data_IF_623702954706
#
_entry.id   IF_623702954706
#
_cell.length_a   1.000
_cell.length_b   1.000
_cell.length_c   1.000
_cell.angle_alpha   90.00
_cell.angle_beta   90.00
_cell.angle_gamma   90.00
#
_symmetry.space_group_name_H-M   'P 1'
#
loop_
_entity.id
_entity.type
_entity.pdbx_description
1 polymer ?
#
# COMPACT_ATOMS: atom_id res chain seq x y z
N UNK A 1 -49.15 -1.12 12.92
CA UNK A 1 -47.70 -0.96 12.04
C UNK A 1 -46.93 0.15 12.19
N UNK A 2 -45.73 0.48 12.20
CA UNK A 2 -44.81 1.67 12.34
C UNK A 2 -44.33 1.97 10.83
N UNK A 3 -44.58 2.94 10.50
CA UNK A 3 -44.41 3.10 9.03
C UNK A 3 -42.85 3.02 8.87
N UNK A 4 -42.77 2.22 7.97
CA UNK A 4 -40.99 2.18 7.46
C UNK A 4 -40.87 3.70 6.86
N UNK A 5 -39.46 4.24 7.41
CA UNK A 5 -39.16 5.44 6.80
C UNK A 5 -37.77 5.11 6.31
N UNK A 6 -36.85 6.68 5.60
CA UNK A 6 -35.43 6.32 4.78
C UNK A 6 -34.97 6.11 6.32
N UNK A 7 -34.91 6.49 7.25
CA UNK A 7 -33.94 6.87 8.48
C UNK A 7 -33.72 5.47 8.89
N UNK A 8 -35.15 4.52 8.73
CA UNK A 8 -35.00 3.05 9.08
C UNK A 8 -34.09 1.98 7.89
N UNK A 9 -34.11 2.72 6.56
CA UNK A 9 -33.52 2.44 5.66
C UNK A 9 -31.57 2.47 5.74
N UNK A 10 -31.68 3.86 6.26
CA UNK A 10 -29.84 4.27 6.21
C UNK A 10 -29.52 3.61 7.90
N UNK A 11 -30.45 3.12 8.12
CA UNK A 11 -29.85 2.06 9.83
C UNK A 11 -29.34 0.77 9.21
N UNK A 12 -30.20 0.45 9.03
CA UNK A 12 -30.73 -1.29 8.14
C UNK A 12 -28.91 -1.79 7.23
N UNK A 13 -29.13 -0.58 6.58
CA UNK A 13 -28.06 -1.05 5.52
C UNK A 13 -26.94 -0.29 5.67
N UNK A 14 -26.58 -0.31 7.16
CA UNK A 14 -25.51 1.10 7.74
C UNK A 14 -24.83 1.91 6.33
N UNK A 15 -25.61 2.81 5.86
CA UNK A 15 -25.26 3.46 4.93
C UNK A 15 -23.70 4.34 5.62
N UNK A 16 -24.48 5.20 6.55
CA UNK A 16 -23.42 6.01 7.02
C UNK A 16 -22.07 5.42 7.45
N UNK A 17 -21.82 3.91 7.91
CA UNK A 17 -20.71 3.30 8.32
C UNK A 17 -19.93 3.13 7.12
N UNK A 18 -20.34 2.53 6.03
CA UNK A 18 -20.15 2.00 5.44
C UNK A 18 -19.59 2.77 3.84
N UNK A 19 -20.73 3.63 3.16
CA UNK A 19 -20.79 4.79 2.38
C UNK A 19 -19.52 5.85 2.95
N UNK A 20 -19.01 5.99 4.29
CA UNK A 20 -17.96 6.69 4.61
C UNK A 20 -18.09 8.58 4.25
N UNK A 21 -19.58 9.40 4.32
CA UNK A 21 -19.80 10.60 3.65
C UNK A 21 -19.61 10.49 1.94
N UNK A 22 -19.46 9.43 0.97
CA UNK A 22 -19.23 9.30 -0.18
C UNK A 22 -21.14 9.10 -0.37
N UNK A 23 -21.48 8.41 0.29
CA UNK A 23 -23.26 7.49 -0.06
C UNK A 23 -24.13 8.28 0.85
N UNK A 24 -25.07 8.14 0.27
CA UNK A 24 -26.41 8.69 0.93
C UNK A 24 -28.22 8.16 0.31
N UNK A 25 -28.79 8.47 1.28
CA UNK A 25 -30.23 8.10 0.38
C UNK A 25 -30.99 9.72 0.76
N UNK A 26 -31.37 10.06 -0.71
CA UNK A 26 -32.54 11.26 -0.48
C UNK A 26 -33.65 11.26 0.09
N UNK A 27 -34.37 12.20 -0.18
CA UNK A 27 -36.00 12.05 0.52
C UNK A 27 -36.67 11.06 -0.71
N UNK A 28 -36.44 10.83 -1.99
CA UNK A 28 -37.12 9.79 -2.48
C UNK A 28 -36.91 8.57 -2.34
N UNK A 29 -35.97 8.25 -1.83
CA UNK A 29 -35.47 6.61 -1.01
C UNK A 29 -34.53 6.71 -2.41
N UNK A 30 -33.59 7.00 -2.84
CA UNK A 30 -32.64 6.73 -4.05
C UNK A 30 -31.51 6.94 -3.66
N UNK A 31 -30.84 6.22 -3.59
CA UNK A 31 -29.18 6.20 -3.38
C UNK A 31 -28.13 7.46 -4.37
N UNK A 32 -27.87 8.62 -3.75
CA UNK A 32 -26.90 9.52 -4.43
C UNK A 32 -24.97 9.24 -4.24
N UNK A 33 -24.27 9.41 -4.88
CA UNK A 33 -23.02 9.71 -4.50
C UNK A 33 -22.47 11.66 -4.29
N UNK A 34 -21.88 11.81 -3.40
CA UNK A 34 -20.79 12.62 -3.49
C UNK A 34 -19.65 12.47 -3.55
N UNK A 35 -18.99 12.29 -5.02
CA UNK A 35 -17.44 12.03 -5.02
C UNK A 35 -16.37 13.19 -4.41
N UNK A 36 -16.55 14.13 -4.36
CA UNK A 36 -16.09 15.30 -4.20
C UNK A 36 -15.99 15.79 -2.50
N UNK A 37 -17.06 15.16 -2.15
CA UNK A 37 -17.58 15.77 -0.37
C UNK A 37 -18.19 16.59 -0.61
N UNK A 38 -18.48 17.49 -0.95
CA UNK A 38 -18.77 18.89 -1.89
C UNK A 38 -20.26 18.91 -1.64
N UNK A 39 -21.37 20.24 -2.15
CA UNK A 39 -22.54 19.71 -2.36
C UNK A 39 -23.19 19.40 -3.37
N UNK A 40 -22.21 18.72 -4.07
CA UNK A 40 -22.66 17.93 -5.50
C UNK A 40 -23.21 16.90 -5.11
N UNK A 41 -24.42 16.67 -5.58
CA UNK A 41 -25.01 15.13 -4.93
C UNK A 41 -24.95 14.59 -6.69
N UNK A 42 -25.24 13.07 -7.10
CA UNK A 42 -25.22 12.35 -8.02
C UNK A 42 -26.00 11.71 -7.47
N UNK A 43 -27.28 11.77 -8.17
CA UNK A 43 -28.66 10.44 -7.72
C UNK A 43 -28.50 9.13 -8.93
N UNK A 44 -28.05 8.31 -8.52
CA UNK A 44 -27.57 7.09 -8.83
C UNK A 44 -28.86 6.19 -9.76
N UNK A 45 -30.11 6.92 -9.61
CA UNK A 45 -31.29 6.31 -10.11
C UNK A 45 -31.06 7.16 -11.60
N UNK A 46 -31.10 8.77 -11.77
CA UNK A 46 -31.05 9.66 -12.74
C UNK A 46 -29.94 8.91 -13.62
N UNK A 47 -28.85 8.63 -13.26
CA UNK A 47 -28.11 7.72 -14.14
C UNK A 47 -28.48 6.62 -14.64
N UNK A 48 -29.28 5.56 -13.72
CA UNK A 48 -29.51 4.29 -14.68
C UNK A 48 -30.18 4.76 -15.63
N UNK A 49 -31.41 5.58 -15.00
CA UNK A 49 -32.59 5.96 -16.47
C UNK A 49 -31.84 6.67 -17.35
N UNK A 50 -30.63 7.67 -17.13
CA UNK A 50 -30.25 8.11 -18.59
C UNK A 50 -29.33 7.45 -19.64
N UNK A 51 -28.73 5.76 -18.96
CA UNK A 51 -28.24 5.24 -19.36
C UNK A 51 -29.11 3.88 -20.38
N UNK A 52 -30.44 4.38 -19.94
CA UNK A 52 -31.43 3.24 -20.46
C UNK A 52 -32.04 3.71 -21.37
N UNK A 53 -31.94 5.22 -21.36
CA UNK A 53 -32.36 5.82 -22.72
C UNK A 53 -31.19 5.68 -24.13
N UNK A 54 -30.13 5.76 -23.58
CA UNK A 54 -28.70 5.36 -24.34
C UNK A 54 -28.53 3.82 -24.58
N UNK A 55 -29.72 2.81 -24.76
CA UNK A 55 -29.36 1.76 -24.76
C UNK A 55 -28.40 0.64 -23.85
N UNK A 56 -28.11 1.22 -22.77
CA UNK A 56 -27.15 0.64 -22.07
C UNK A 56 -27.75 -0.23 -21.05
N UNK A 57 -27.89 -1.39 -20.73
CA UNK A 57 -28.36 -1.84 -19.85
C UNK A 57 -27.71 -2.79 -18.29
N UNK A 58 -28.50 -2.63 -17.56
CA UNK A 58 -28.15 -3.22 -16.27
C UNK A 58 -27.27 -4.99 -16.82
N UNK A 59 -26.06 -5.36 -16.12
CA UNK A 59 -25.48 -4.44 -14.83
C UNK A 59 -24.34 -3.89 -15.41
N UNK A 60 -24.47 -2.73 -14.49
CA UNK A 60 -23.20 -1.56 -14.92
C UNK A 60 -23.00 -1.31 -13.63
N UNK A 61 -21.04 -0.82 -14.05
CA UNK A 61 -20.12 -0.67 -13.12
C UNK A 61 -19.99 0.62 -13.40
N UNK A 62 -20.07 1.59 -12.12
CA UNK A 62 -20.20 3.08 -12.14
C UNK A 62 -18.65 3.35 -11.46
N UNK A 63 -17.97 4.13 -11.79
CA UNK A 63 -16.21 5.08 -10.83
C UNK A 63 -16.78 6.13 -10.77
N UNK A 64 -16.01 6.03 -9.63
CA UNK A 64 -15.81 7.54 -9.19
C UNK A 64 -14.90 8.16 -9.26
N UNK A 65 -13.55 8.51 -10.37
CA UNK A 65 -12.53 8.57 -9.47
C UNK A 65 -12.29 10.13 -8.78
N UNK A 66 -12.93 10.53 -8.75
CA UNK A 66 -12.75 11.66 -7.34
C UNK A 66 -12.90 11.24 -5.77
N UNK A 67 -13.00 10.03 -5.86
CA UNK A 67 -13.51 9.32 -4.36
C UNK A 67 -11.84 9.15 -4.49
N UNK A 68 -11.35 8.35 -5.12
CA UNK A 68 -9.87 7.88 -5.23
C UNK A 68 -9.05 8.75 -4.81
N UNK A 69 -9.11 10.40 -5.51
CA UNK A 69 -8.14 11.44 -5.19
C UNK A 69 -8.49 12.03 -3.94
N UNK A 70 -9.64 12.06 -3.14
CA UNK A 70 -9.98 12.20 -1.83
C UNK A 70 -9.18 11.23 -1.26
N UNK A 71 -9.49 9.98 -1.47
CA UNK A 71 -8.83 8.96 -0.43
C UNK A 71 -7.55 9.31 -0.49
N UNK A 72 -6.27 9.50 -1.64
CA UNK A 72 -5.25 9.77 -1.98
C UNK A 72 -4.70 10.94 -0.80
N UNK A 73 -5.83 12.26 -1.11
CA UNK A 73 -5.36 13.36 -0.28
C UNK A 73 -5.19 13.10 1.03
N UNK A 74 -6.67 12.44 1.53
CA UNK A 74 -6.58 11.93 3.14
C UNK A 74 -5.70 11.20 3.56
N UNK A 75 -4.99 10.35 2.99
CA UNK A 75 -4.23 9.81 3.46
C UNK A 75 -2.88 10.52 3.65
N UNK A 76 -2.44 11.43 2.79
CA UNK A 76 -1.06 11.87 2.55
C UNK A 76 -1.30 13.08 3.73
N UNK A 77 -2.48 13.44 3.99
CA UNK A 77 -2.89 15.00 4.45
C UNK A 77 -2.57 14.02 6.20
N UNK A 78 -3.04 12.74 6.54
CA UNK A 78 -2.67 12.17 7.56
C UNK A 78 -1.05 11.93 8.17
N UNK A 79 -0.83 11.72 6.77
CA UNK A 79 1.04 11.70 7.17
C UNK A 79 1.55 13.20 7.19
N UNK A 80 1.35 13.75 6.71
CA UNK A 80 1.47 15.17 6.98
C UNK A 80 1.29 15.95 8.49
N UNK A 81 0.14 15.43 8.85
CA UNK A 81 -0.29 16.26 10.37
C UNK A 81 0.43 15.25 11.35
N UNK A 82 1.11 13.68 10.81
CA UNK A 82 1.89 13.12 11.88
C UNK A 82 3.27 13.72 12.11
N UNK A 83 3.88 13.88 10.62
CA UNK A 83 5.38 14.80 10.30
C UNK A 83 5.52 15.83 11.30
N UNK A 84 4.47 16.58 11.06
CA UNK A 84 4.35 18.14 12.01
C UNK A 84 4.69 17.33 13.31
N UNK A 85 3.80 16.09 13.75
CA UNK A 85 3.58 16.12 15.35
C UNK A 85 4.42 15.71 15.89
N UNK A 86 5.38 14.60 14.91
CA UNK A 86 6.76 13.77 15.60
C UNK A 86 7.94 14.58 15.16
N UNK A 87 7.75 15.46 14.72
CA UNK A 87 8.90 16.13 14.26
C UNK A 87 10.00 15.75 13.62
N UNK A 88 9.23 14.67 12.14
CA UNK A 88 9.98 13.71 11.02
C UNK A 88 10.72 14.68 10.50
N UNK A 89 12.04 14.13 9.75
CA UNK A 89 12.69 14.91 8.91
C UNK A 89 12.98 14.57 7.70
N UNK A 90 12.12 13.33 7.21
CA UNK A 90 12.09 12.81 6.17
C UNK A 90 10.86 12.56 5.38
N UNK A 91 11.04 11.93 4.38
CA UNK A 91 10.19 11.60 3.24
C UNK A 91 9.25 10.72 4.12
N UNK A 92 7.52 10.52 3.42
CA UNK A 92 6.65 9.42 3.26
C UNK A 92 6.37 9.37 1.38
N UNK A 93 6.13 8.13 1.74
CA UNK A 93 5.65 7.82 0.45
C UNK A 93 4.90 6.38 0.21
N UNK A 94 3.72 7.07 -0.35
CA UNK A 94 2.03 5.90 0.01
C UNK A 94 2.26 5.43 -1.53
N UNK A 95 2.56 3.75 -1.66
CA UNK A 95 2.89 3.08 -2.95
C UNK A 95 1.69 2.32 -3.05
N UNK A 96 1.00 2.33 -4.34
CA UNK A 96 -0.43 1.61 -4.80
C UNK A 96 0.01 -0.10 -5.21
N UNK A 97 -0.36 -1.16 -5.10
CA UNK A 97 0.00 -2.46 -5.26
C UNK A 97 -0.76 -2.54 -6.65
N UNK A 98 -0.27 -2.68 -7.52
CA UNK A 98 -0.97 -2.74 -8.56
C UNK A 98 -1.77 -4.08 -9.40
N UNK A 99 -1.74 -4.89 -8.38
CA UNK A 99 -2.27 -6.39 -7.88
C UNK A 99 -3.82 -6.31 -7.49
N UNK A 100 -4.25 -4.71 -6.91
CA UNK A 100 -5.42 -4.70 -6.20
C UNK A 100 -6.67 -4.29 -7.21
N UNK A 101 -5.97 -3.43 -8.00
CA UNK A 101 -6.92 -3.57 -9.48
C UNK A 101 -5.52 -2.52 -11.17
N UNK A 102 -5.74 -3.55 -11.69
CA UNK A 102 -4.97 -3.44 -12.94
C UNK A 102 -5.55 -2.70 -13.85
N UNK A 103 -6.82 -2.39 -13.61
CA UNK A 103 -7.50 -1.82 -14.71
C UNK A 103 -6.61 0.03 -15.11
N UNK A 104 -6.10 -0.12 -16.52
CA UNK A 104 -5.26 0.57 -16.94
C UNK A 104 -5.79 2.71 -16.07
N UNK A 105 -7.53 2.48 -16.83
CA UNK A 105 -8.25 4.27 -16.37
C UNK A 105 -7.87 4.04 -14.80
N UNK A 106 -8.05 3.38 -13.82
CA UNK A 106 -8.03 3.43 -12.57
C UNK A 106 -6.15 3.66 -12.22
N UNK A 107 -5.37 2.74 -12.85
CA UNK A 107 -4.26 3.14 -12.08
C UNK A 107 -3.81 4.20 -12.65
N UNK A 108 -4.01 4.75 -14.37
CA UNK A 108 -3.84 6.41 -14.76
C UNK A 108 -4.15 6.95 -13.73
N UNK A 109 -5.61 6.99 -13.32
CA UNK A 109 -6.33 8.22 -12.08
C UNK A 109 -5.21 8.51 -11.11
N UNK A 110 -4.83 7.03 -10.43
CA UNK A 110 -4.04 6.78 -9.27
C UNK A 110 -2.57 7.91 -9.50
N UNK A 111 -1.93 7.01 -10.34
CA UNK A 111 -0.61 8.17 -10.86
C UNK A 111 -0.76 9.55 -10.81
N UNK A 112 -1.94 10.21 -12.29
CA UNK A 112 -2.13 11.61 -12.02
C UNK A 112 -2.18 12.19 -10.95
N UNK A 113 -3.14 11.96 -10.38
CA UNK A 113 -3.37 12.60 -9.17
C UNK A 113 -1.84 12.50 -8.03
N UNK A 114 -2.39 11.40 -7.81
CA UNK A 114 -0.97 11.31 -6.51
C UNK A 114 0.22 11.66 -7.03
N UNK A 115 0.65 11.69 -8.16
CA UNK A 115 1.93 12.46 -8.46
C UNK A 115 2.39 13.36 -7.41
N UNK A 116 1.51 14.22 -7.64
CA UNK A 116 2.19 15.77 -6.05
C UNK A 116 2.03 15.20 -4.75
N UNK A 117 1.77 13.50 -4.33
CA UNK A 117 1.52 13.19 -3.37
C UNK A 117 3.04 12.58 -3.21
N UNK A 118 3.83 12.15 -3.30
CA UNK A 118 5.36 10.86 -3.57
C UNK A 118 4.37 9.57 -3.87
N UNK A 119 3.09 9.33 -4.29
CA UNK A 119 2.79 8.52 -4.38
C UNK A 119 3.64 7.46 -5.65
N UNK A 120 4.44 6.45 -5.16
CA UNK A 120 4.98 5.29 -5.84
C UNK A 120 3.46 4.09 -6.18
N UNK A 121 4.14 2.91 -7.32
CA UNK A 121 3.35 1.65 -7.29
C UNK A 121 4.35 0.39 -6.84
N UNK A 122 3.95 -0.23 -6.84
CA UNK A 122 4.52 -1.89 -6.52
C UNK A 122 4.25 -2.59 -7.26
N UNK A 123 4.81 -3.51 -7.96
CA UNK A 123 4.88 -4.74 -8.67
C UNK A 123 5.44 -6.65 -8.11
N UNK A 124 4.39 -6.64 -7.66
CA UNK A 124 4.42 -8.03 -7.55
C UNK A 124 5.22 -8.99 -8.58
N UNK A 125 5.54 -8.60 -9.50
CA UNK A 125 5.37 -9.66 -11.13
C UNK A 125 6.67 -8.87 -12.16
N UNK A 126 6.78 -9.58 -13.23
CA UNK A 126 7.52 -8.96 -14.29
C UNK A 126 6.37 -8.83 -15.22
N UNK A 127 5.13 -8.98 -15.45
CA UNK A 127 4.06 -8.51 -16.15
C UNK A 127 3.59 -7.26 -15.73
N UNK A 128 3.32 -7.34 -14.36
CA UNK A 128 3.30 -6.44 -13.66
C UNK A 128 4.17 -4.74 -14.10
N UNK A 129 5.00 -4.92 -13.63
CA UNK A 129 6.36 -4.51 -13.98
C UNK A 129 6.41 -3.82 -15.28
N UNK A 130 5.87 -4.08 -16.23
CA UNK A 130 5.76 -3.87 -17.81
C UNK A 130 4.73 -3.03 -17.65
N UNK A 131 3.37 -3.12 -17.32
CA UNK A 131 2.42 -2.35 -17.10
C UNK A 131 3.08 -1.35 -16.17
N UNK A 132 3.53 -1.36 -15.05
CA UNK A 132 3.70 0.06 -14.52
C UNK A 132 5.24 0.93 -15.39
N UNK A 133 5.87 0.44 -15.92
CA UNK A 133 6.48 1.04 -16.69
C UNK A 133 6.06 1.94 -18.26
N UNK A 134 4.75 1.70 -18.43
CA UNK A 134 4.51 1.53 -19.30
C UNK A 134 3.31 3.25 -19.04
N UNK A 135 2.56 2.96 -18.00
CA UNK A 135 1.62 3.67 -17.63
C UNK A 135 2.83 5.22 -16.88
N UNK A 136 3.83 4.84 -16.07
CA UNK A 136 4.75 5.46 -15.44
C UNK A 136 5.24 6.30 -16.57
N UNK A 137 4.95 7.75 -16.68
CA UNK A 137 5.42 8.25 -17.68
C UNK A 137 6.85 9.10 -17.08
N UNK A 138 7.01 9.44 -15.56
CA UNK A 138 7.39 10.30 -15.13
C UNK A 138 9.10 9.76 -14.27
N UNK A 139 9.84 10.19 -14.21
CA UNK A 139 11.15 9.12 -13.45
C UNK A 139 11.21 9.27 -12.16
N UNK A 140 9.86 10.53 -11.45
CA UNK A 140 10.13 10.72 -9.75
C UNK A 140 9.43 10.02 -9.16
N UNK A 141 8.26 9.03 -9.30
CA UNK A 141 8.21 7.71 -8.40
C UNK A 141 8.44 7.13 -8.41
N UNK A 142 8.38 6.18 -6.86
CA UNK A 142 9.14 5.35 -6.79
C UNK A 142 8.30 3.94 -7.29
N UNK A 143 9.20 2.97 -7.82
CA UNK A 143 8.75 1.41 -8.36
C UNK A 143 9.55 0.47 -7.28
N UNK A 144 8.51 0.03 -6.71
CA UNK A 144 9.05 -1.14 -5.59
C UNK A 144 8.70 -2.58 -6.17
N UNK A 145 9.43 -3.31 -6.73
CA UNK A 145 9.46 -4.26 -7.31
C UNK A 145 9.61 -5.47 -6.18
N UNK A 146 8.08 -5.94 -5.60
CA UNK A 146 8.18 -7.44 -4.50
C UNK A 146 8.12 -8.89 -5.34
N UNK A 147 8.04 -9.69 -4.74
CA UNK A 147 7.73 -11.02 -5.20
C UNK A 147 9.01 -11.70 -5.73
N UNK A 148 8.80 -13.03 -5.95
CA UNK A 148 9.57 -13.94 -6.85
C UNK A 148 10.54 -13.57 -7.83
N UNK A 149 11.84 -13.05 -8.78
CA UNK A 149 12.05 -12.55 -9.50
C UNK A 149 13.10 -13.53 -10.21
N UNK A 150 12.74 -13.53 -11.27
CA UNK A 150 13.88 -14.22 -12.58
C UNK A 150 14.82 -13.46 -12.41
N UNK A 151 15.44 -13.67 -13.65
CA UNK A 151 16.82 -13.15 -14.04
C UNK A 151 15.99 -11.73 -15.20
N UNK A 152 15.14 -12.43 -16.26
CA UNK A 152 14.16 -11.32 -16.93
C UNK A 152 13.49 -10.58 -16.24
N UNK A 153 13.36 -10.86 -15.04
CA UNK A 153 12.56 -9.99 -14.14
C UNK A 153 13.49 -8.39 -13.50
N UNK A 154 14.72 -8.76 -13.42
CA UNK A 154 15.66 -8.11 -12.41
C UNK A 154 15.99 -7.40 -13.74
N UNK A 155 16.54 -8.32 -14.69
CA UNK A 155 16.83 -7.46 -16.19
C UNK A 155 16.42 -6.49 -16.51
N UNK A 156 14.53 -6.44 -16.17
CA UNK A 156 14.05 -5.37 -16.75
C UNK A 156 14.04 -4.53 -15.80
N UNK A 157 13.77 -4.46 -14.36
CA UNK A 157 13.93 -3.43 -13.35
C UNK A 157 15.47 -2.76 -13.40
N UNK A 158 16.63 -3.18 -13.51
CA UNK A 158 17.77 -2.68 -13.80
C UNK A 158 17.76 -1.68 -15.06
N UNK A 159 16.94 -2.14 -16.31
CA UNK A 159 17.00 -1.34 -17.24
C UNK A 159 16.14 -0.48 -17.16
N UNK A 160 14.67 -0.47 -16.55
CA UNK A 160 14.37 0.76 -16.30
C UNK A 160 14.95 1.73 -15.23
N UNK A 161 15.28 1.00 -14.07
CA UNK A 161 16.95 2.25 -13.55
C UNK A 161 17.50 2.92 -13.98
N UNK A 162 18.11 2.43 -15.36
CA UNK A 162 18.76 2.79 -16.16
C UNK A 162 18.43 4.02 -17.11
N UNK A 163 16.56 3.64 -17.42
CA UNK A 163 16.31 4.79 -18.16
C UNK A 163 15.53 5.88 -16.79
N UNK A 164 16.37 6.02 -16.19
CA UNK A 164 15.91 7.04 -14.90
C UNK A 164 15.07 6.68 -14.12
N UNK A 165 14.48 5.81 -14.09
CA UNK A 165 12.81 5.31 -13.01
C UNK A 165 13.76 4.63 -11.99
N UNK A 166 12.81 5.44 -10.61
CA UNK A 166 13.62 5.19 -8.98
C UNK A 166 13.06 3.67 -8.94
N UNK A 167 13.74 2.72 -9.00
CA UNK A 167 13.22 1.30 -8.74
C UNK A 167 14.08 0.89 -7.70
N UNK A 168 13.56 0.13 -6.81
CA UNK A 168 14.04 -0.87 -5.81
C UNK A 168 13.32 -2.22 -6.33
N UNK A 169 14.85 -3.15 -6.00
CA UNK A 169 14.69 -4.19 -6.16
C UNK A 169 14.63 -5.29 -4.59
N UNK A 170 13.49 -4.90 -4.53
CA UNK A 170 13.33 -6.21 -3.05
C UNK A 170 13.39 -7.83 -2.75
N UNK A 171 14.35 -7.64 -2.11
CA UNK A 171 15.00 -9.28 -2.08
C UNK A 171 13.95 -10.05 -1.69
N UNK A 172 13.45 -11.18 -2.07
CA UNK A 172 12.46 -11.95 -1.11
C UNK A 172 13.09 -13.48 -0.95
N UNK A 173 14.32 -13.64 -2.00
CA UNK A 173 15.61 -15.07 -1.67
C UNK A 173 16.79 -14.66 -1.81
N UNK A 174 17.83 -15.25 -1.33
CA UNK A 174 19.30 -14.86 -1.14
C UNK A 174 19.82 -15.25 -2.61
N UNK A 175 19.17 -16.33 -3.45
CA UNK A 175 19.67 -16.48 -4.30
C UNK A 175 19.69 -15.50 -5.67
N UNK A 176 18.82 -14.38 -5.24
CA UNK A 176 18.19 -12.96 -6.41
C UNK A 176 19.63 -11.70 -5.88
N UNK A 177 20.16 -11.87 -5.14
CA UNK A 177 21.38 -11.21 -4.79
C UNK A 177 22.58 -11.79 -6.11
N UNK A 178 22.69 -13.10 -6.08
CA UNK A 178 23.73 -13.42 -7.78
C UNK A 178 22.98 -12.98 -8.69
N UNK A 179 21.62 -13.33 -9.11
CA UNK A 179 21.48 -12.64 -10.49
C UNK A 179 21.08 -10.89 -10.50
N UNK A 180 21.24 -10.08 -9.05
CA UNK A 180 21.20 -8.87 -9.44
C UNK A 180 22.61 -8.52 -9.52
N UNK A 181 23.16 -8.92 -8.92
CA UNK A 181 24.85 -8.50 -9.16
C UNK A 181 25.62 -8.84 -10.10
N UNK A 182 25.07 -9.55 -10.85
CA UNK A 182 25.62 -10.07 -12.45
C UNK A 182 24.76 -9.91 -13.56
N UNK A 183 23.70 -9.19 -13.60
CA UNK A 183 22.81 -8.47 -14.53
C UNK A 183 23.34 -6.41 -14.24
N UNK A 184 23.56 -6.53 -13.05
CA UNK A 184 23.91 -5.09 -12.71
C UNK A 184 25.07 -4.87 -12.98
N UNK A 185 26.03 -5.99 -13.18
CA UNK A 185 27.57 -5.76 -13.76
C UNK A 185 27.37 -5.46 -15.36
N UNK A 186 26.81 -6.68 -15.99
CA UNK A 186 26.24 -6.75 -17.36
C UNK A 186 25.74 -4.91 -17.91
N UNK A 187 24.79 -4.82 -17.26
CA UNK A 187 24.02 -3.50 -17.41
C UNK A 187 24.99 -1.96 -16.66
N UNK A 188 26.19 -2.27 -16.12
CA UNK A 188 26.82 -1.03 -15.73
C UNK A 188 26.11 -0.21 -15.01
N UNK A 189 24.97 -0.89 -14.17
CA UNK A 189 24.07 -0.28 -13.12
C UNK A 189 24.51 -0.57 -11.88
N UNK A 190 24.38 0.60 -10.76
CA UNK A 190 24.12 0.50 -9.20
C UNK A 190 22.84 0.19 -8.70
N UNK A 191 22.03 -0.98 -8.22
CA UNK A 191 20.97 -1.03 -7.98
C UNK A 191 20.39 -0.66 -6.55
N UNK A 192 19.32 -0.30 -6.65
CA UNK A 192 18.72 -0.09 -5.45
C UNK A 192 18.43 -1.00 -4.62
N UNK A 193 18.65 -1.83 -4.02
CA UNK A 193 18.36 -3.15 -3.33
C UNK A 193 17.19 -3.00 -2.33
N UNK A 194 16.47 -3.22 -2.02
CA UNK A 194 15.32 -3.57 -0.49
C UNK A 194 15.61 -5.04 -0.38
N UNK A 195 15.80 -5.31 1.28
CA UNK A 195 15.75 -6.71 1.64
C UNK A 195 13.99 -6.83 2.04
N UNK A 196 13.63 -7.63 1.82
CA UNK A 196 12.10 -8.28 2.84
C UNK A 196 12.71 -8.88 4.11
N UNK A 197 12.64 -8.64 5.64
CA UNK A 197 12.89 -9.55 6.18
C UNK A 197 11.38 -9.98 7.03
N UNK A 198 11.60 -11.33 7.78
CA UNK A 198 10.88 -12.16 8.61
C UNK A 198 10.66 -11.09 9.59
N UNK A 199 9.55 -10.85 9.94
CA UNK A 199 9.26 -10.67 11.11
C UNK A 199 8.68 -11.89 12.19
N UNK A 200 9.44 -12.04 13.51
CA UNK A 200 8.95 -12.70 14.86
C UNK A 200 7.05 -12.90 14.53
N UNK A 201 6.96 -11.24 15.30
CA UNK A 201 5.63 -11.02 14.90
C UNK A 201 4.88 -11.33 14.05
N UNK A 202 3.76 -12.49 13.95
CA UNK A 202 2.82 -13.08 12.86
C UNK A 202 1.49 -11.87 13.15
N UNK A 203 1.08 -11.32 11.73
CA UNK A 203 -0.42 -11.04 11.62
C UNK A 203 -1.16 -12.12 12.07
N UNK A 204 -2.84 -12.04 11.92
CA UNK A 204 -3.86 -12.38 11.99
C UNK A 204 -4.70 -12.22 11.18
N UNK A 205 -5.68 -13.22 10.55
CA UNK A 205 -6.33 -12.93 9.68
C UNK A 205 -6.35 -14.27 8.39
N UNK A 206 -7.30 -14.06 7.91
CA UNK A 206 -7.43 -15.56 6.26
C UNK A 206 -5.72 -15.40 6.05
N UNK A 207 -5.15 -14.66 6.02
CA UNK A 207 -3.81 -15.07 5.43
C UNK A 207 -2.46 -14.96 6.56
N UNK A 208 -3.01 -15.49 7.68
CA UNK A 208 -2.08 -15.90 8.62
C UNK A 208 -0.46 -16.65 7.93
N UNK A 209 -0.60 -16.93 7.23
CA UNK A 209 0.63 -17.75 6.66
C UNK A 209 1.42 -16.88 5.32
N UNK A 210 1.07 -15.56 5.70
CA UNK A 210 1.73 -14.81 4.87
C UNK A 210 2.91 -13.84 5.90
N UNK A 211 2.98 -14.34 6.89
CA UNK A 211 3.59 -13.67 7.96
C UNK A 211 3.97 -13.96 8.65
N UNK A 212 4.97 -13.55 9.56
CA UNK A 212 5.94 -14.51 10.75
C UNK A 212 6.97 -15.86 10.32
N UNK A 213 7.42 -16.17 10.65
CA UNK A 213 8.79 -17.17 10.49
C UNK A 213 8.18 -18.29 9.23
N UNK A 214 6.78 -18.49 9.33
CA UNK A 214 6.84 -19.80 8.74
C UNK A 214 6.00 -19.04 7.10
N UNK A 215 5.90 -17.79 7.21
CA UNK A 215 5.64 -16.79 5.88
C UNK A 215 7.15 -17.72 4.32
N UNK A 216 6.03 -17.69 3.31
CA UNK A 216 7.03 -18.00 2.07
C UNK A 216 8.10 -17.16 1.28
N UNK A 217 7.66 -15.79 2.20
CA UNK A 217 8.29 -14.18 1.29
C UNK A 217 9.50 -13.85 2.81
N UNK A 218 10.55 -13.36 1.67
CA UNK A 218 11.68 -12.86 3.08
C UNK A 218 12.36 -13.47 3.71
N UNK A 219 13.80 -12.68 3.78
CA UNK A 219 14.47 -13.65 4.77
C UNK A 219 14.79 -13.79 6.11
N UNK A 220 15.16 -14.61 6.88
CA UNK A 220 15.26 -14.88 8.32
C UNK A 220 16.06 -13.72 8.41
N UNK A 221 16.69 -13.94 10.34
CA UNK A 221 17.59 -13.13 10.85
C UNK A 221 19.08 -14.07 10.55
N UNK A 222 19.42 -14.96 10.11
CA UNK A 222 20.52 -15.84 9.67
C UNK A 222 20.57 -15.10 8.03
N UNK A 223 19.09 -15.36 7.42
CA UNK A 223 19.53 -15.54 5.79
C UNK A 223 19.61 -14.11 5.57
N UNK A 224 19.87 -13.10 6.55
CA UNK A 224 19.06 -11.52 6.06
C UNK A 224 21.18 -11.01 6.47
N UNK A 225 21.94 -11.58 7.76
CA UNK A 225 23.30 -11.85 7.61
C UNK A 225 23.94 -12.18 6.61
N UNK A 226 23.77 -13.15 6.07
CA UNK A 226 24.55 -13.66 5.16
C UNK A 226 24.05 -12.95 3.68
N UNK A 227 23.10 -12.58 3.48
CA UNK A 227 22.67 -11.27 2.70
C UNK A 227 23.77 -10.13 2.28
N UNK A 228 24.00 -9.94 4.01
CA UNK A 228 25.02 -8.88 3.91
C UNK A 228 25.91 -8.70 3.67
N UNK A 229 26.62 -10.44 4.32
CA UNK A 229 28.28 -11.24 4.01
C UNK A 229 28.20 -11.01 2.21
N UNK A 230 26.92 -11.34 1.59
CA UNK A 230 27.34 -11.25 -0.12
C UNK A 230 27.25 -9.96 -0.68
N UNK A 231 26.63 -8.79 0.03
CA UNK A 231 26.62 -7.59 -0.50
C UNK A 231 28.08 -7.07 -0.60
N UNK A 232 28.58 -7.44 0.90
CA UNK A 232 29.99 -6.87 0.82
C UNK A 232 31.01 -7.79 0.32
N UNK A 233 30.80 -9.13 0.04
CA UNK A 233 31.83 -9.76 -1.26
C UNK A 233 31.88 -9.23 -2.49
N UNK A 234 30.39 -8.87 -2.65
CA UNK A 234 30.05 -8.34 -4.22
C UNK A 234 30.31 -6.84 -4.40
N UNK A 235 30.92 -6.48 -3.79
CA UNK A 235 31.09 -4.73 -3.30
C UNK A 235 29.57 -3.93 -3.59
N UNK A 236 28.58 -4.28 -3.45
CA UNK A 236 27.40 -3.63 -3.20
C UNK A 236 26.84 -3.25 -1.81
N UNK A 237 27.46 -2.91 -1.01
CA UNK A 237 26.87 -2.47 0.51
C UNK A 237 26.45 -1.54 0.20
N UNK A 238 26.56 -0.43 -0.22
CA UNK A 238 26.10 1.02 -0.80
C UNK A 238 24.64 1.10 -1.67
N UNK A 239 24.57 -0.14 -2.26
CA UNK A 239 23.24 -0.49 -3.00
C UNK A 239 22.10 -1.14 -1.63
N UNK A 240 22.64 -1.67 -0.72
CA UNK A 240 21.38 -1.76 0.29
C UNK A 240 20.70 -0.09 0.99
N UNK A 241 19.80 -0.02 0.68
CA UNK A 241 18.52 1.41 0.52
C UNK A 241 17.51 0.83 1.60
N UNK A 242 17.16 -0.49 1.42
CA UNK A 242 15.52 0.12 1.59
C UNK A 242 15.71 -1.68 2.51
N UNK A 243 14.78 -1.19 3.34
CA UNK A 243 14.14 -2.90 4.30
C UNK A 243 12.66 -3.28 4.06
N UNK A 244 11.89 -3.90 3.89
CA UNK A 244 10.50 -3.95 3.43
C UNK A 244 10.36 -4.87 4.57
N UNK A 245 9.20 -5.01 4.86
CA UNK A 245 8.22 -6.14 5.97
C UNK A 245 6.80 -5.76 5.79
N UNK A 246 6.18 -7.29 5.70
CA UNK A 246 4.71 -7.26 5.46
C UNK A 246 3.79 -8.59 6.49
N UNK A 247 3.12 -8.00 7.04
CA UNK A 247 2.67 -8.79 7.72
C UNK A 247 1.03 -9.05 8.00
N UNK A 248 1.38 -9.04 6.36
CA UNK A 248 -0.54 -9.68 5.90
C UNK A 248 -1.07 -8.55 5.49
N UNK A 249 -2.12 -8.69 5.02
CA UNK A 249 -3.51 -7.66 4.50
C UNK A 249 -4.33 -8.17 5.36
N UNK A 250 -5.17 -6.43 5.51
CA UNK A 250 -6.47 -5.99 6.51
C UNK A 250 -6.52 -6.80 8.02
N UNK A 251 -5.43 -6.22 8.42
CA UNK A 251 -5.54 -6.12 9.98
C UNK A 251 -6.08 -4.96 10.59
N UNK A 252 -6.83 -6.18 11.33
CA UNK A 252 -8.02 -5.56 11.96
C UNK A 252 -7.80 -5.00 13.47
N UNK A 253 -6.65 -4.85 14.16
CA UNK A 253 -6.10 -4.83 15.13
C UNK A 253 -4.69 -4.04 15.08
N UNK A 254 -4.75 -3.04 15.72
CA UNK A 254 -3.67 -1.64 15.45
C UNK A 254 -2.40 -2.25 16.14
N UNK A 255 -2.55 -2.67 17.39
CA UNK A 255 -1.97 -3.62 18.25
C UNK A 255 -0.32 -4.40 17.28
N UNK A 256 -1.17 -5.08 16.52
CA UNK A 256 -0.55 -6.05 15.89
C UNK A 256 0.94 -5.40 14.97
N UNK A 257 0.36 -4.19 14.22
CA UNK A 257 0.77 -3.19 13.27
C UNK A 257 2.63 -2.97 14.54
N UNK A 258 1.50 -2.07 15.72
CA UNK A 258 2.27 -1.21 16.54
C UNK A 258 3.56 -2.54 17.13
N UNK A 259 3.60 -4.13 17.53
CA UNK A 259 4.30 -4.82 17.58
C UNK A 259 5.77 -5.00 16.33
N UNK A 260 4.56 -5.14 15.13
CA UNK A 260 5.67 -5.12 14.15
C UNK A 260 6.48 -4.11 13.42
N UNK A 261 5.47 -2.81 13.36
CA UNK A 261 6.93 -1.77 13.70
C UNK A 261 7.78 -1.43 14.47
N UNK A 262 7.37 -1.97 15.68
CA UNK A 262 8.52 -1.79 16.81
C UNK A 262 10.07 -2.95 16.55
N UNK A 263 9.58 -4.40 16.19
CA UNK A 263 10.17 -5.34 15.54
C UNK A 263 11.47 -4.52 14.55
N UNK A 264 10.57 -4.11 13.70
CA UNK A 264 11.14 -3.68 12.45
C UNK A 264 12.12 -2.06 12.54
N UNK A 265 11.81 -1.53 13.42
CA UNK A 265 12.79 -0.45 14.02
C UNK A 265 14.05 -0.84 14.75
N UNK A 266 14.24 -2.08 15.12
CA UNK A 266 15.02 -2.79 16.00
C UNK A 266 16.28 -2.88 14.43
N UNK A 267 15.52 -3.78 13.29
CA UNK A 267 16.39 -4.05 12.43
C UNK A 267 16.77 -2.84 11.45
N UNK A 268 16.20 -1.75 11.38
CA UNK A 268 16.83 -0.56 11.33
C UNK A 268 18.20 -0.18 11.68
N UNK A 269 18.00 -0.01 12.92
CA UNK A 269 19.00 0.51 14.37
C UNK A 269 19.96 -0.30 13.20
N UNK A 270 20.04 -1.42 13.88
CA UNK A 270 21.07 -2.95 13.63
C UNK A 270 22.21 -2.61 12.46
N UNK A 271 21.37 -2.48 11.45
CA UNK A 271 22.16 -2.63 10.04
C UNK A 271 22.96 -1.07 10.05
N UNK A 272 21.86 0.14 10.72
CA UNK A 272 23.08 1.27 11.03
C UNK A 272 24.23 0.98 11.66
N UNK A 273 24.19 0.56 12.94
CA UNK A 273 25.06 -0.16 13.83
C UNK A 273 25.82 -0.63 12.91
N UNK A 274 25.94 -1.64 12.11
CA UNK A 274 26.51 -2.38 11.29
C UNK A 274 27.35 -1.68 9.78
N UNK A 275 26.66 -0.39 9.93
CA UNK A 275 27.53 -0.04 9.23
C UNK A 275 26.57 0.57 7.64
N UNK A 276 25.70 0.12 7.51
CA UNK A 276 24.77 -0.22 6.12
C UNK A 276 23.87 1.39 6.16
N UNK A 277 24.20 1.97 4.99
CA UNK A 277 23.18 3.20 4.90
C UNK A 277 21.45 2.93 4.55
N UNK A 278 20.93 2.15 5.27
CA UNK A 278 19.63 2.01 4.57
C UNK A 278 18.64 3.34 5.00
N UNK A 279 18.22 4.00 3.43
CA UNK A 279 17.53 5.36 3.91
C UNK A 279 16.11 4.98 3.67
N UNK A 280 15.68 4.17 3.17
CA UNK A 280 14.07 3.71 3.55
C UNK A 280 13.53 2.67 4.53
N UNK A 281 12.55 2.42 4.83
CA UNK A 281 11.51 1.67 5.14
C UNK A 281 10.49 1.58 4.38
N UNK A 282 10.04 0.14 4.43
CA UNK A 282 8.65 0.24 3.30
C UNK A 282 7.84 -0.80 4.62
N UNK A 283 6.76 -0.17 5.14
CA UNK A 283 5.86 -0.75 6.19
C UNK A 283 5.11 -2.26 5.46
N UNK A 284 4.98 -2.68 4.12
CA UNK A 284 4.62 -2.93 3.14
C UNK A 284 2.72 -2.58 3.85
N UNK A 285 2.13 -3.28 3.27
CA UNK A 285 0.80 -3.52 3.04
C UNK A 285 -0.08 -3.67 4.67
N UNK A 286 -1.62 -3.57 4.84
CA UNK A 286 -1.74 -4.11 6.13
C UNK A 286 -3.03 -3.28 6.71
N UNK A 287 -2.61 -2.00 6.20
CA UNK A 287 -3.69 -0.87 6.16
C UNK A 287 -4.84 -1.56 6.30
N UNK A 288 -6.01 -1.90 7.05
CA UNK A 288 -7.24 -2.33 6.99
C UNK A 288 -8.45 -1.28 6.90
N UNK A 289 -9.31 -1.78 5.90
CA UNK A 289 -10.08 -1.36 5.58
C UNK A 289 -11.87 -1.71 6.74
N UNK A 290 -12.52 -0.65 6.97
CA UNK A 290 -13.59 -0.62 7.37
C UNK A 290 -14.92 -1.10 6.03
N UNK A 291 -14.85 -2.36 5.65
CA UNK A 291 -15.63 -2.03 4.45
C UNK A 291 -17.55 -2.57 5.38
N UNK A 292 -17.92 -2.72 6.50
CA UNK A 292 -18.64 -3.28 6.84
C UNK A 292 -19.40 -1.91 7.55
N UNK A 293 -18.70 -1.42 8.21
CA UNK A 293 -18.78 0.38 8.81
C UNK A 293 -19.17 -0.31 10.43
N UNK A 294 -18.71 -1.12 10.69
CA UNK A 294 -19.20 -1.40 11.97
C UNK A 294 -18.28 -0.99 13.22
N UNK A 295 -16.72 -0.74 12.66
CA UNK A 295 -15.76 -0.16 13.51
C UNK A 295 -15.32 -1.45 14.57
N UNK A 296 -15.30 -2.19 14.25
CA UNK A 296 -15.56 -3.72 15.26
C UNK A 296 -13.92 -4.80 15.26
N UNK A 297 -13.23 -5.01 15.96
CA UNK A 297 -12.34 -5.50 16.09
C UNK A 297 -12.68 -7.36 15.93
N UNK A 298 -13.56 -7.54 16.14
CA UNK A 298 -14.37 -8.74 16.04
C UNK A 298 -14.79 -9.22 14.25
N UNK A 299 -15.28 -8.41 13.28
CA UNK A 299 -15.36 -8.65 12.39
C UNK A 299 -13.79 -8.64 11.14
N UNK A 300 -14.04 -9.61 10.42
CA UNK A 300 -12.34 -9.73 9.66
C UNK A 300 -12.85 -8.75 8.40
N UNK A 301 -14.54 -8.16 8.59
CA UNK A 301 -14.37 -6.76 7.25
C UNK A 301 -14.43 -5.80 7.77
N UNK A 302 -14.06 -5.30 9.00
CA UNK A 302 -13.78 -4.30 10.00
C UNK A 302 -12.02 -3.97 10.52
N UNK A 303 -12.36 -3.06 11.10
CA UNK A 303 -10.96 -2.24 11.73
C UNK A 303 -11.37 -1.31 12.91
N UNK A 304 -10.37 -1.55 14.20
CA UNK A 304 -10.56 -0.77 15.28
C UNK A 304 -9.84 0.72 15.48
N UNK A 305 -9.31 0.79 14.24
CA UNK A 305 -8.68 1.85 14.00
C UNK A 305 -8.83 2.84 13.02
N UNK A 306 -8.33 4.25 13.12
CA UNK A 306 -8.28 5.17 11.77
C UNK A 306 -7.05 5.13 10.81
N UNK A 307 -6.73 6.06 9.49
CA UNK A 307 -5.69 6.05 9.24
C UNK A 307 -5.01 6.90 9.71
N UNK A 308 -5.48 7.71 10.35
CA UNK A 308 -4.18 8.56 11.44
C UNK A 308 -3.78 8.15 12.51
N UNK A 309 -4.38 7.11 12.56
CA UNK A 309 -3.63 6.21 14.15
C UNK A 309 -2.94 5.16 13.55
N UNK A 310 -3.05 4.91 12.36
CA UNK A 310 -2.14 3.93 11.54
C UNK A 310 -0.87 4.86 11.02
N UNK A 311 -1.06 5.69 10.80
CA UNK A 311 0.16 6.75 10.35
C UNK A 311 1.14 7.49 11.26
N UNK A 312 0.19 7.61 12.93
CA UNK A 312 1.10 8.06 14.02
C UNK A 312 1.87 6.82 14.26
N UNK A 313 1.32 5.64 14.58
CA UNK A 313 2.34 4.66 15.10
C UNK A 313 3.11 4.07 13.56
N UNK A 314 3.10 4.42 12.99
CA UNK A 314 4.18 4.64 11.94
C UNK A 314 5.60 5.26 11.84
N UNK A 315 5.01 6.93 12.06
CA UNK A 315 6.24 7.66 11.87
C UNK A 315 6.61 7.91 13.80
N UNK A 316 6.18 8.23 14.51
CA UNK A 316 6.31 7.94 15.78
C UNK A 316 6.96 6.78 16.12
N UNK A 317 6.93 5.41 15.95
CA UNK A 317 8.04 4.14 16.22
C UNK A 317 9.58 5.01 15.34
N UNK A 318 9.52 5.50 14.51
CA UNK A 318 10.50 4.80 13.92
C UNK A 318 11.37 6.55 14.51
N UNK A 319 10.98 7.51 14.51
CA UNK A 319 11.51 8.66 15.12
C UNK A 319 11.95 8.22 16.30
N UNK A 320 11.33 7.48 17.03
CA UNK A 320 11.63 7.51 18.51
C UNK A 320 12.73 6.53 18.81
N UNK A 321 12.81 5.95 17.79
CA UNK A 321 14.01 4.88 17.71
C UNK A 321 15.32 5.39 16.98
N UNK A 322 14.93 6.21 16.12
CA UNK A 322 16.04 6.92 15.09
C UNK A 322 16.61 8.23 16.08
N UNK A 323 15.85 8.48 17.19
CA UNK A 323 16.08 9.74 17.94
C UNK A 323 17.07 9.26 19.50
N UNK A 324 16.37 8.32 19.87
CA UNK A 324 17.08 7.56 20.83
C UNK A 324 18.63 6.52 20.49
N UNK A 325 18.57 6.85 19.14
CA UNK A 325 20.19 5.99 18.94
C UNK A 325 20.88 7.35 17.74
N UNK A 326 20.81 8.08 17.95
CA UNK A 326 21.19 9.28 17.18
C UNK A 326 21.27 8.64 15.82
N UNK A 327 20.16 8.29 14.81
CA UNK A 327 20.47 7.99 13.40
C UNK A 327 19.66 8.67 12.81
N UNK A 328 19.38 9.09 11.84
CA UNK A 328 18.73 9.62 10.51
C UNK A 328 17.18 9.52 10.74
N UNK A 329 16.08 9.69 10.35
CA UNK A 329 15.22 9.81 10.29
C UNK A 329 14.76 9.00 8.81
N UNK A 330 14.32 7.60 8.74
CA UNK A 330 14.30 7.04 7.35
C UNK A 330 13.36 7.56 6.66
N UNK A 331 13.13 7.26 5.33
CA UNK A 331 11.80 7.74 4.77
C UNK A 331 10.93 6.62 4.54
N UNK A 332 9.73 6.67 4.89
CA UNK A 332 8.60 5.72 5.44
C UNK A 332 7.67 5.61 4.11
N UNK A 333 8.04 4.28 3.83
CA UNK A 333 7.09 3.80 2.37
C UNK A 333 5.74 2.71 3.00
N UNK A 334 4.66 3.08 2.79
CA UNK A 334 3.61 2.48 2.75
C UNK A 334 2.66 1.94 1.94
N UNK A 335 2.44 0.41 1.63
CA UNK A 335 1.96 0.09 0.58
C UNK A 335 0.32 -0.20 1.10
N UNK A 336 -0.49 0.97 0.04
CA UNK A 336 -1.85 1.08 0.45
C UNK A 336 -2.75 0.41 -0.41
N UNK A 337 -4.13 -0.03 -0.76
CA UNK A 337 -4.78 -0.06 -1.73
C UNK A 337 -5.83 0.52 -1.84
N UNK A 338 -5.91 1.83 -0.94
CA UNK A 338 -6.62 3.46 -1.17
C UNK A 338 -8.30 3.30 -1.36
N UNK A 339 -8.67 1.45 -1.51
CA UNK A 339 -10.09 1.34 -1.67
C UNK A 339 -10.56 0.87 -2.87
N UNK A 340 -9.72 0.97 -3.88
CA UNK A 340 -9.81 0.57 -5.64
C UNK A 340 -9.88 -0.58 -5.73
N UNK A 341 -10.50 -1.31 -4.79
CA UNK A 341 -11.18 -2.98 -4.63
C UNK A 341 -12.62 -2.40 -5.67
N UNK A 342 -12.65 -3.24 -7.06
CA UNK A 342 -14.40 -3.45 -6.97
C UNK A 342 -14.88 -4.52 -6.56
N UNK A 343 -15.77 -4.13 -5.63
CA UNK A 343 -16.67 -5.19 -5.09
C UNK A 343 -17.87 -5.63 -6.47
N UNK A 344 -17.60 -6.87 -6.56
CA UNK A 344 -18.45 -7.31 -7.36
C UNK A 344 -19.61 -8.24 -6.53
N UNK A 345 -20.84 -6.88 -6.65
CA UNK A 345 -21.69 -7.15 -5.65
C UNK A 345 -22.57 -8.25 -7.06
N UNK A 346 -22.50 -9.30 -6.45
CA UNK A 346 -23.40 -10.34 -7.14
C UNK A 346 -22.93 -11.93 -7.04
N UNK A 347 -22.04 -12.52 -7.09
CA UNK A 347 -21.13 -13.47 -6.77
C UNK A 347 -21.57 -14.10 -4.88
N UNK A 348 -21.25 -13.10 -3.79
CA UNK A 348 -21.80 -13.57 -2.85
C UNK A 348 -22.99 -13.61 -2.32
N UNK A 349 -23.68 -13.03 -2.95
CA UNK A 349 -25.69 -13.45 -2.83
C UNK A 349 -26.28 -14.80 -2.87
N UNK A 350 -24.94 -15.79 -3.49
CA UNK A 350 -25.56 -17.34 -3.77
C UNK A 350 -24.43 -17.66 -2.84
N UNK A 351 -24.59 -17.90 -1.76
CA UNK A 351 -24.61 -19.36 -0.91
C UNK A 351 -25.23 -19.35 0.36
#
# INVERSE_FOLDING_TARGET
MKKWTIDDSKELYNINGWGTSYFGINEEGDIYVTPCKDDTQIDLREVMDELSLRDVQAPVLLRFPDILDNRIEKTWSCFKKAAEEYDYKAENYVVFPIKVNQMQPVVEEIISHGRKFNLGIEAGSKPELHAVIAVQCQSDSIIICNGYKDQSYIELALLAQKMGKRIFIVVEKLNELDIIAREAKKLGVRPNIGIRIKLASSGSGKWEESGGDASKFGLTSAELLEALDLLEKKDMKDCLRLIHFHIGSQITKIRRIQTALREASQFYVQLHKMGYNVDFVDCGGGLGVDYDGTRSPSSESSVNYSIQEYVNDCIYTFVDAANKNGLPHPNLITESKLRSEERRVGKECRS
#
